data_IF_932570455230
#
_entry.id   IF_932570455230
#
_cell.length_a   1.000
_cell.length_b   1.000
_cell.length_c   1.000
_cell.angle_alpha   90.00
_cell.angle_beta   90.00
_cell.angle_gamma   90.00
#
_symmetry.space_group_name_H-M   'P 1'
#
loop_
_entity.id
_entity.type
_entity.pdbx_description
1 polymer ?
#
# COMPACT_ATOMS: atom_id res chain seq x y z
N UNK A 1 34.03 -73.53 10.11
CA UNK A 1 34.73 -71.67 10.28
C UNK A 1 33.44 -71.06 9.45
N UNK A 2 33.41 -71.46 8.20
CA UNK A 2 32.65 -70.51 7.08
C UNK A 2 31.16 -70.47 7.54
N UNK A 3 30.16 -71.03 8.19
CA UNK A 3 29.33 -70.49 9.03
C UNK A 3 28.84 -69.41 9.97
N UNK A 4 29.89 -69.41 10.45
CA UNK A 4 30.24 -68.14 11.68
C UNK A 4 30.36 -66.56 11.22
N UNK A 5 30.96 -67.09 9.95
CA UNK A 5 31.73 -65.91 8.84
C UNK A 5 30.73 -65.13 8.11
N UNK A 6 29.30 -66.51 7.57
CA UNK A 6 28.02 -65.89 7.18
C UNK A 6 27.40 -65.43 7.93
N UNK A 7 27.01 -65.60 9.52
CA UNK A 7 26.01 -65.07 10.02
C UNK A 7 26.70 -63.53 10.71
N UNK A 8 27.79 -63.53 10.85
CA UNK A 8 28.38 -61.93 11.20
C UNK A 8 28.24 -61.12 9.99
N UNK A 9 28.68 -61.51 9.03
CA UNK A 9 28.28 -60.73 7.64
C UNK A 9 26.65 -60.44 7.43
N UNK A 10 25.91 -61.22 7.78
CA UNK A 10 24.62 -61.23 7.84
C UNK A 10 24.00 -60.28 9.04
N UNK A 11 24.46 -60.24 9.85
CA UNK A 11 24.00 -58.99 10.96
C UNK A 11 24.76 -58.05 10.98
N UNK A 12 26.00 -58.00 10.06
CA UNK A 12 26.61 -56.76 9.91
C UNK A 12 25.30 -55.81 8.48
N UNK A 13 25.16 -56.50 7.66
CA UNK A 13 24.68 -56.01 6.75
C UNK A 13 22.80 -55.64 7.15
N UNK A 14 22.05 -56.58 7.74
CA UNK A 14 21.27 -55.74 8.78
C UNK A 14 21.07 -54.19 9.21
N UNK A 15 22.59 -54.01 10.52
CA UNK A 15 22.72 -52.84 10.69
C UNK A 15 23.50 -51.68 10.01
N UNK A 16 23.90 -51.88 8.67
CA UNK A 16 23.86 -51.21 7.99
C UNK A 16 22.85 -50.89 7.31
N UNK A 17 21.98 -51.68 6.95
CA UNK A 17 20.43 -51.09 6.71
C UNK A 17 19.46 -50.50 7.43
N UNK A 18 19.79 -50.66 8.88
CA UNK A 18 18.87 -50.08 9.66
C UNK A 18 19.22 -48.93 9.93
N UNK A 19 21.03 -48.37 9.97
CA UNK A 19 21.41 -47.24 9.95
C UNK A 19 21.11 -45.87 8.48
N UNK A 20 21.40 -46.88 7.69
CA UNK A 20 20.57 -46.04 5.71
C UNK A 20 19.37 -45.57 6.50
N UNK A 21 18.66 -45.90 7.14
CA UNK A 21 17.08 -45.19 7.46
C UNK A 21 16.76 -43.84 7.74
N UNK A 22 17.64 -43.51 8.89
CA UNK A 22 18.04 -41.94 9.70
C UNK A 22 18.37 -41.19 8.69
N UNK A 23 19.31 -41.59 8.01
CA UNK A 23 19.99 -40.17 6.92
C UNK A 23 19.56 -40.30 6.27
N UNK A 24 18.59 -41.41 5.33
CA UNK A 24 18.01 -41.22 4.32
C UNK A 24 16.88 -40.61 4.15
N UNK A 25 15.88 -40.32 5.40
CA UNK A 25 14.72 -39.67 6.08
C UNK A 25 15.37 -38.15 5.86
N UNK A 26 16.47 -38.07 6.46
CA UNK A 26 16.91 -36.80 6.43
C UNK A 26 17.49 -36.07 4.69
N UNK A 27 18.20 -36.82 4.20
CA UNK A 27 17.94 -36.35 2.63
C UNK A 27 16.92 -36.05 1.77
N UNK A 28 16.06 -37.22 2.09
CA UNK A 28 14.79 -36.97 1.55
C UNK A 28 13.91 -35.37 2.63
N UNK A 29 13.93 -35.28 3.09
CA UNK A 29 13.42 -33.72 4.10
C UNK A 29 14.28 -32.79 3.61
N UNK A 30 15.11 -32.70 2.63
CA UNK A 30 15.76 -31.60 2.39
C UNK A 30 15.71 -31.31 0.94
N UNK A 31 15.99 -32.65 0.56
CA UNK A 31 15.13 -32.78 -0.90
C UNK A 31 13.98 -32.17 -1.32
N UNK A 32 13.19 -32.43 -0.63
CA UNK A 32 11.77 -32.36 -0.20
C UNK A 32 11.50 -30.63 -0.27
N UNK A 33 12.43 -30.10 0.65
CA UNK A 33 12.65 -28.60 1.12
C UNK A 33 12.74 -27.92 -0.01
N UNK A 34 13.75 -28.18 -1.32
CA UNK A 34 14.38 -27.93 -2.01
C UNK A 34 13.29 -27.79 -2.78
N UNK A 35 12.42 -28.92 -3.11
CA UNK A 35 11.83 -29.06 -4.47
C UNK A 35 10.44 -28.02 -4.02
N UNK A 36 10.72 -27.82 -2.73
CA UNK A 36 9.64 -26.57 -2.43
C UNK A 36 9.40 -24.99 -3.25
N UNK A 37 10.46 -24.93 -3.60
CA UNK A 37 11.08 -23.61 -4.23
C UNK A 37 11.47 -22.50 -3.18
N UNK A 38 12.01 -21.15 -3.61
CA UNK A 38 12.15 -20.07 -2.72
C UNK A 38 10.78 -19.02 -2.91
N UNK A 39 10.78 -18.78 -1.28
CA UNK A 39 10.05 -17.64 -1.11
C UNK A 39 10.03 -16.13 -1.58
N UNK A 40 8.73 -15.62 -2.35
CA UNK A 40 9.16 -14.71 -3.17
C UNK A 40 8.13 -13.62 -2.59
N UNK A 41 9.22 -12.43 -2.39
CA UNK A 41 8.46 -10.90 -1.25
C UNK A 41 7.85 -10.05 -2.60
N UNK A 42 6.65 -9.62 -2.57
CA UNK A 42 5.98 -8.98 -3.40
C UNK A 42 5.28 -7.81 -3.03
N UNK A 43 5.19 -6.65 -3.35
CA UNK A 43 4.39 -5.96 -3.16
C UNK A 43 2.75 -5.52 -3.34
N UNK A 44 2.01 -5.21 -2.40
CA UNK A 44 1.02 -5.58 -1.97
C UNK A 44 0.60 -3.55 -1.85
N UNK A 45 -0.51 -3.20 -3.04
CA UNK A 45 -1.03 -1.74 -2.53
C UNK A 45 -1.95 -1.58 -2.34
N UNK A 46 -2.85 -1.27 -1.43
CA UNK A 46 -3.80 -0.86 -0.81
C UNK A 46 -4.15 0.71 -1.37
N UNK A 47 -5.07 1.00 -1.85
CA UNK A 47 -5.98 2.32 -2.63
C UNK A 47 -7.25 2.95 -1.60
N UNK A 48 -7.05 4.01 -1.27
CA UNK A 48 -8.14 4.63 -0.76
C UNK A 48 -8.21 6.08 -2.00
N UNK A 49 -9.21 5.50 -2.53
CA UNK A 49 -9.99 6.81 -3.63
C UNK A 49 -10.97 7.29 -3.02
N UNK A 50 -10.67 8.72 -3.00
CA UNK A 50 -12.02 10.06 -2.70
C UNK A 50 -12.25 10.78 -3.63
N UNK A 51 -13.40 10.70 -4.40
CA UNK A 51 -13.66 11.45 -5.57
C UNK A 51 -15.00 12.31 -5.18
N UNK A 52 -15.32 13.30 -5.55
CA UNK A 52 -16.43 14.39 -5.95
C UNK A 52 -16.89 15.31 -6.54
N UNK A 53 -18.38 15.26 -7.46
CA UNK A 53 -18.40 15.88 -8.26
C UNK A 53 -19.43 17.20 -7.67
N UNK A 54 -18.76 18.84 -7.35
CA UNK A 54 -20.03 19.74 -7.33
C UNK A 54 -21.11 19.94 -8.11
N UNK A 55 -22.10 19.27 -8.28
CA UNK A 55 -23.23 19.45 -8.33
C UNK A 55 -24.26 20.59 -8.45
N UNK A 56 -23.59 21.46 -7.15
CA UNK A 56 -24.11 22.67 -6.99
C UNK A 56 -23.46 23.37 -6.28
N UNK A 57 -23.48 24.75 -5.70
CA UNK A 57 -22.53 25.68 -5.07
C UNK A 57 -22.44 25.12 -3.86
N UNK A 58 -20.81 24.22 -3.40
CA UNK A 58 -20.87 23.95 -2.08
C UNK A 58 -20.08 24.76 -1.76
N UNK A 59 -20.08 25.24 0.01
CA UNK A 59 -18.73 25.90 0.34
C UNK A 59 -18.24 25.47 1.97
N UNK A 60 -16.94 25.21 1.69
CA UNK A 60 -16.15 24.98 2.89
C UNK A 60 -16.91 22.70 2.92
N UNK A 61 -17.45 22.46 2.63
CA UNK A 61 -17.74 20.94 2.58
C UNK A 61 -16.16 19.83 2.93
N UNK A 62 -16.66 18.94 3.88
CA UNK A 62 -15.63 18.76 4.64
C UNK A 62 -15.57 17.06 4.72
N UNK A 63 -14.73 16.14 3.81
CA UNK A 63 -14.73 14.51 3.65
C UNK A 63 -13.44 14.42 4.12
N UNK A 64 -13.80 13.48 5.67
CA UNK A 64 -13.19 12.99 6.63
C UNK A 64 -13.15 11.31 6.21
N UNK A 65 -12.09 10.91 6.27
CA UNK A 65 -11.30 9.44 5.76
C UNK A 65 -10.32 8.77 6.18
N UNK A 66 -9.79 7.26 6.16
CA UNK A 66 -9.12 6.90 7.42
C UNK A 66 -8.43 5.78 6.59
N UNK A 67 -7.39 5.57 6.60
CA UNK A 67 -6.47 4.24 6.39
C UNK A 67 -5.78 3.56 7.68
N UNK A 68 -5.57 2.77 7.19
CA UNK A 68 -4.45 1.89 8.61
C UNK A 68 -2.95 1.56 7.81
N UNK A 69 -2.29 2.04 9.09
CA UNK A 69 -0.61 1.95 8.76
C UNK A 69 -0.04 0.89 9.91
N UNK A 70 0.28 0.16 9.15
CA UNK A 70 1.12 -1.05 10.10
C UNK A 70 2.89 -0.94 9.93
N UNK A 71 3.42 -2.23 10.23
CA UNK A 71 5.00 -1.61 10.31
C UNK A 71 5.53 -2.63 8.85
N UNK A 72 4.78 -2.91 8.24
CA UNK A 72 4.54 -3.66 6.25
C UNK A 72 4.79 -2.77 5.80
N UNK A 73 4.10 -2.01 5.71
CA UNK A 73 4.24 -0.87 4.89
C UNK A 73 5.42 0.05 4.56
N UNK A 74 5.62 0.37 3.31
CA UNK A 74 6.96 0.14 2.79
C UNK A 74 6.97 2.05 2.45
N UNK A 75 5.84 2.32 1.81
CA UNK A 75 5.86 3.32 1.08
C UNK A 75 4.08 3.69 1.26
N UNK A 76 4.19 4.78 1.30
CA UNK A 76 2.64 5.51 1.32
C UNK A 76 2.44 6.95 0.23
N UNK A 77 2.26 6.49 -1.29
CA UNK A 77 2.13 7.49 -2.46
C UNK A 77 0.35 8.30 -2.44
N UNK A 78 0.80 9.86 -2.84
CA UNK A 78 -0.18 10.36 -2.55
C UNK A 78 -0.23 10.85 -4.20
N UNK A 79 -1.81 10.30 -4.72
CA UNK A 79 -1.92 11.35 -5.73
C UNK A 79 -3.52 12.48 -5.73
N UNK A 80 -3.12 13.53 -5.93
CA UNK A 80 -4.36 14.24 -6.07
C UNK A 80 -4.43 15.57 -7.05
N UNK A 81 -5.73 15.61 -7.60
CA UNK A 81 -6.09 16.07 -8.63
C UNK A 81 -7.12 16.85 -8.73
N UNK A 82 -7.54 18.38 -9.22
CA UNK A 82 -8.74 19.04 -9.22
C UNK A 82 -9.20 19.43 -10.19
N UNK A 83 -10.30 19.68 -11.19
CA UNK A 83 -11.04 20.05 -12.38
C UNK A 83 -11.95 21.08 -11.81
N UNK A 84 -11.45 22.29 -12.50
CA UNK A 84 -12.56 23.21 -12.39
C UNK A 84 -12.94 23.76 -13.56
N UNK A 85 -14.63 23.52 -13.85
CA UNK A 85 -14.77 24.73 -15.04
C UNK A 85 -15.11 26.03 -14.51
N UNK A 86 -15.30 26.41 -16.07
CA UNK A 86 -14.88 27.93 -16.10
C UNK A 86 -13.67 28.79 -16.02
N UNK A 87 -12.61 28.12 -15.89
CA UNK A 87 -11.24 28.91 -15.36
C UNK A 87 -11.32 30.47 -16.77
N UNK A 88 -12.24 30.38 -17.82
CA UNK A 88 -12.16 31.42 -18.34
C UNK A 88 -12.46 32.27 -17.78
N UNK A 89 -13.49 32.29 -16.57
CA UNK A 89 -14.60 33.04 -15.92
C UNK A 89 -13.65 33.20 -14.59
N UNK A 90 -12.94 32.76 -13.98
CA UNK A 90 -12.04 33.12 -12.92
C UNK A 90 -10.99 34.34 -13.17
N UNK A 91 -10.49 34.04 -14.31
CA UNK A 91 -9.48 34.69 -14.86
C UNK A 91 -9.89 35.90 -14.78
N UNK A 92 -11.69 36.76 -15.32
CA UNK A 92 -11.60 37.68 -15.46
C UNK A 92 -12.43 38.17 -14.39
N UNK A 93 -12.30 37.49 -13.05
CA UNK A 93 -12.93 37.75 -11.58
C UNK A 93 -11.95 38.66 -11.14
N UNK A 94 -10.91 37.86 -11.44
CA UNK A 94 -9.26 37.72 -10.74
C UNK A 94 -9.12 39.44 -11.04
N UNK A 95 -9.04 39.71 -12.69
CA UNK A 95 -8.81 40.73 -12.83
C UNK A 95 -9.46 41.79 -12.27
N UNK A 96 -10.92 41.87 -11.95
CA UNK A 96 -11.70 42.55 -11.49
C UNK A 96 -11.53 42.72 -9.74
N UNK A 97 -10.69 42.09 -9.37
CA UNK A 97 -10.20 42.11 -7.92
C UNK A 97 -11.21 41.38 -7.16
N UNK A 98 -11.89 40.62 -7.65
CA UNK A 98 -12.82 39.73 -6.55
C UNK A 98 -12.09 38.28 -6.68
N UNK A 99 -11.96 38.10 -5.34
CA UNK A 99 -11.91 36.70 -5.07
C UNK A 99 -12.68 35.55 -5.57
N UNK A 100 -11.90 34.40 -6.40
CA UNK A 100 -12.90 33.43 -6.35
C UNK A 100 -12.85 32.45 -5.14
N UNK A 101 -13.39 32.22 -4.60
CA UNK A 101 -13.90 30.61 -3.10
C UNK A 101 -13.65 30.00 -3.45
N UNK A 102 -13.13 29.21 -4.93
CA UNK A 102 -13.41 27.94 -5.56
C UNK A 102 -12.19 27.31 -4.55
N UNK A 103 -11.95 25.89 -4.22
CA UNK A 103 -10.52 25.37 -3.58
C UNK A 103 -10.90 24.23 -2.92
N UNK A 104 -9.55 23.41 -3.10
CA UNK A 104 -9.76 21.48 -2.53
C UNK A 104 -8.59 22.06 -2.24
N UNK A 105 -8.33 22.03 -0.34
CA UNK A 105 -7.40 21.75 1.06
C UNK A 105 -7.53 20.25 0.83
N UNK A 106 -6.59 19.81 1.10
CA UNK A 106 -6.04 18.26 1.24
C UNK A 106 -5.22 18.29 2.93
N UNK A 107 -5.75 17.58 3.36
CA UNK A 107 -4.88 17.43 4.83
C UNK A 107 -4.61 15.76 5.11
N UNK A 108 -3.50 14.82 5.28
CA UNK A 108 -3.25 13.81 5.53
C UNK A 108 -2.12 14.32 7.04
N UNK A 109 -2.97 13.69 7.82
CA UNK A 109 -2.24 12.91 9.38
C UNK A 109 -1.85 12.18 9.96
N UNK A 110 -0.76 11.63 10.72
CA UNK A 110 -0.27 10.45 11.40
C UNK A 110 -1.46 10.17 12.20
N UNK A 111 -1.31 9.35 12.65
CA UNK A 111 -1.99 8.44 14.34
C UNK A 111 -1.49 9.11 15.05
N UNK A 112 -0.76 10.07 15.52
CA UNK A 112 -0.15 10.86 16.63
C UNK A 112 -0.56 12.35 15.81
N UNK A 113 -1.44 12.49 14.99
CA UNK A 113 -1.76 14.02 14.49
C UNK A 113 -0.97 14.95 14.06
N UNK A 114 0.29 14.23 13.47
CA UNK A 114 1.21 15.33 12.42
C UNK A 114 0.94 15.30 11.56
N UNK A 115 0.71 16.25 10.87
CA UNK A 115 0.88 16.57 9.47
C UNK A 115 1.91 16.13 8.62
N UNK A 116 1.34 15.11 7.61
CA UNK A 116 2.02 14.82 6.72
C UNK A 116 2.00 15.02 4.93
N UNK A 117 1.01 15.22 5.06
CA UNK A 117 0.47 16.08 3.47
C UNK A 117 0.09 17.36 3.94
N UNK A 118 -0.34 18.03 2.78
CA UNK A 118 -0.79 18.97 2.74
C UNK A 118 -0.55 19.62 1.03
N UNK A 119 -1.80 20.17 0.69
CA UNK A 119 -1.82 20.45 -0.38
C UNK A 119 -3.28 21.56 -0.93
N UNK A 120 -3.12 22.03 -1.46
CA UNK A 120 -4.27 23.22 -1.63
C UNK A 120 -4.11 23.84 -3.10
N UNK A 121 -5.50 23.57 -3.99
CA UNK A 121 -5.68 23.92 -5.46
C UNK A 121 -6.62 24.27 -5.49
N UNK A 122 -6.96 25.71 -6.54
CA UNK A 122 -7.44 26.53 -6.43
C UNK A 122 -8.11 26.70 -8.18
N UNK A 123 -7.55 25.87 -8.53
CA UNK A 123 -7.96 25.55 -10.29
C UNK A 123 -7.92 24.34 -10.84
N UNK A 124 -7.96 23.95 -11.88
CA UNK A 124 -7.45 22.70 -12.76
C UNK A 124 -6.26 22.09 -12.80
N UNK A 125 -5.60 21.01 -11.55
CA UNK A 125 -4.25 21.29 -11.20
C UNK A 125 -3.85 20.01 -11.02
N UNK A 126 -3.60 19.14 -11.46
CA UNK A 126 -3.00 17.73 -10.85
C UNK A 126 -1.42 17.93 -10.42
N UNK A 127 -1.46 17.56 -8.91
CA UNK A 127 -0.44 17.56 -8.11
C UNK A 127 0.25 16.29 -8.78
N UNK A 128 2.09 16.66 -8.33
CA UNK A 128 2.77 15.70 -9.07
C UNK A 128 2.61 14.29 -8.28
N UNK A 129 2.73 13.03 -8.31
CA UNK A 129 2.95 11.88 -7.47
C UNK A 129 3.59 12.31 -6.38
N UNK A 130 3.92 12.07 -5.16
CA UNK A 130 4.23 12.39 -3.77
C UNK A 130 4.67 11.47 -3.11
N UNK A 131 5.25 11.04 -2.76
CA UNK A 131 5.92 9.70 -1.61
C UNK A 131 5.93 10.45 -0.21
N UNK A 132 4.88 10.01 1.06
CA UNK A 132 5.54 10.66 2.02
C UNK A 132 6.26 10.09 2.55
N UNK A 133 7.17 10.92 3.16
CA UNK A 133 8.49 10.22 3.75
C UNK A 133 8.17 10.03 5.02
N UNK A 134 8.82 8.72 5.09
CA UNK A 134 8.82 8.08 6.32
C UNK A 134 9.52 8.64 7.64
N UNK A 135 9.39 8.43 8.93
CA UNK A 135 10.31 8.73 9.97
C UNK A 135 11.50 8.44 10.10
N UNK A 136 12.59 9.51 11.38
CA UNK A 136 14.06 9.30 10.68
C UNK A 136 14.42 7.89 11.39
N UNK A 137 13.66 7.18 11.34
CA UNK A 137 13.87 5.73 11.77
C UNK A 137 13.45 4.94 10.63
N UNK A 138 13.53 5.46 9.58
CA UNK A 138 12.91 5.01 8.13
C UNK A 138 11.69 4.21 8.44
N UNK A 139 10.67 4.46 9.51
CA UNK A 139 9.88 3.69 9.42
C UNK A 139 8.26 4.55 9.59
N UNK A 140 7.22 4.42 9.02
CA UNK A 140 5.58 4.96 9.32
C UNK A 140 5.13 4.86 10.68
N UNK A 141 5.08 5.77 11.52
CA UNK A 141 4.12 5.75 12.60
C UNK A 141 2.59 4.64 12.30
N UNK A 142 2.39 3.68 13.01
CA UNK A 142 1.39 2.72 13.05
C UNK A 142 0.35 3.08 13.40
N UNK A 143 -0.31 2.90 12.94
CA UNK A 143 -2.06 3.20 13.47
C UNK A 143 -2.87 3.84 12.54
N UNK A 144 -3.97 4.60 12.85
CA UNK A 144 -4.88 4.99 11.91
C UNK A 144 -4.25 6.43 11.58
N UNK A 145 -4.41 6.56 10.48
CA UNK A 145 -3.90 8.15 9.46
C UNK A 145 -5.46 8.30 9.52
N UNK A 146 -4.84 9.78 9.02
CA UNK A 146 -6.38 10.54 8.84
C UNK A 146 -5.88 11.14 7.84
N UNK A 147 -7.12 11.64 6.42
CA UNK A 147 -7.23 12.67 5.36
C UNK A 147 -8.73 13.04 5.64
N UNK A 148 -8.00 14.62 5.71
CA UNK A 148 -9.47 15.78 5.81
C UNK A 148 -9.34 16.49 4.66
N UNK A 149 -10.36 16.69 3.84
CA UNK A 149 -10.54 17.32 2.61
C UNK A 149 -11.34 18.33 2.87
N UNK A 150 -11.27 19.11 2.67
CA UNK A 150 -12.20 20.92 2.63
C UNK A 150 -11.95 21.25 1.34
N UNK A 151 -13.17 20.82 0.49
CA UNK A 151 -13.60 22.06 -0.27
C UNK A 151 -15.26 23.00 -0.79
N UNK A 152 -14.41 23.77 -1.62
CA UNK A 152 -15.25 24.50 -1.87
C UNK A 152 -15.17 24.99 -4.29
N UNK A 153 -16.57 24.17 -4.54
CA UNK A 153 -16.72 24.38 -5.55
C UNK A 153 -18.19 24.53 -5.88
N UNK A 154 -18.28 24.62 -7.38
CA UNK A 154 -19.42 24.57 -7.69
C UNK A 154 -20.07 24.07 -9.53
N UNK A 155 -21.13 23.58 -9.88
CA UNK A 155 -21.37 22.88 -10.86
C UNK A 155 -22.66 24.02 -11.41
N UNK A 156 -23.08 24.34 -13.18
CA UNK A 156 -23.62 24.55 -13.27
C UNK A 156 -23.68 24.35 -14.77
N UNK A 157 -25.12 24.45 -15.82
CA UNK A 157 -25.82 23.87 -16.77
C UNK A 157 -24.50 22.60 -17.10
N UNK A 158 -24.56 21.62 -16.64
CA UNK A 158 -23.70 20.56 -17.46
C UNK A 158 -22.04 20.47 -17.16
N UNK A 159 -21.62 21.89 -16.64
CA UNK A 159 -20.22 22.14 -16.02
C UNK A 159 -20.22 22.14 -14.87
N UNK A 160 -19.17 21.45 -13.98
CA UNK A 160 -19.17 21.15 -12.58
C UNK A 160 -17.33 21.04 -12.50
N UNK A 161 -17.37 21.55 -11.18
CA UNK A 161 -16.01 21.56 -10.73
C UNK A 161 -15.96 19.95 -9.81
N UNK A 162 -14.95 19.54 -10.24
CA UNK A 162 -14.44 18.14 -9.62
C UNK A 162 -13.13 17.48 -8.75
N UNK A 163 -12.79 16.78 -7.96
CA UNK A 163 -11.47 16.31 -7.52
C UNK A 163 -11.73 15.36 -6.83
N UNK A 164 -10.51 14.55 -7.11
CA UNK A 164 -10.28 13.35 -6.90
C UNK A 164 -8.45 13.47 -6.09
N UNK A 165 -8.76 12.25 -5.14
CA UNK A 165 -7.59 12.01 -4.10
C UNK A 165 -7.57 10.32 -4.47
N UNK A 166 -6.75 9.76 -4.45
CA UNK A 166 -6.21 8.34 -4.34
C UNK A 166 -4.48 8.85 -3.40
N UNK A 167 -5.18 7.71 -2.28
CA UNK A 167 -3.69 7.50 -1.38
C UNK A 167 -3.78 6.28 -1.52
N UNK A 168 -2.23 5.50 -2.23
CA UNK A 168 -1.80 4.28 -2.10
C UNK A 168 -0.54 3.99 -0.72
N UNK A 169 -0.93 2.94 -0.71
CA UNK A 169 0.08 1.97 0.68
C UNK A 169 0.28 1.10 0.07
N UNK A 170 1.75 0.84 -0.08
CA UNK A 170 2.27 0.07 -0.53
C UNK A 170 2.98 -1.19 0.84
N UNK A 171 2.36 -2.18 1.24
CA UNK A 171 2.86 -3.57 2.20
C UNK A 171 4.14 -4.38 1.49
N UNK A 172 4.87 -4.46 1.83
CA UNK A 172 5.75 -5.69 1.95
C UNK A 172 5.18 -7.22 2.39
N UNK A 173 4.85 -8.30 1.27
CA UNK A 173 4.08 -9.21 1.92
C UNK A 173 4.98 -10.83 1.19
N UNK A 174 4.82 -11.71 1.37
CA UNK A 174 5.68 -12.90 1.11
C UNK A 174 4.82 -13.79 0.65
N UNK A 175 5.02 -14.22 -0.85
CA UNK A 175 4.31 -15.54 -1.20
C UNK A 175 5.20 -16.81 -0.72
N UNK A 176 4.45 -17.50 -0.26
CA UNK A 176 4.79 -18.69 -0.58
C UNK A 176 4.50 -19.58 -1.44
N UNK A 177 5.66 -20.98 -2.11
CA UNK A 177 5.45 -21.22 -3.37
C UNK A 177 4.09 -22.50 -3.10
N UNK A 178 3.71 -22.78 -2.28
CA UNK A 178 2.54 -23.88 -1.82
C UNK A 178 0.92 -22.96 -1.89
N UNK A 179 1.05 -21.83 -1.34
CA UNK A 179 -0.20 -21.09 -1.63
C UNK A 179 -0.69 -20.04 -2.17
N UNK A 180 0.26 -19.53 -3.25
CA UNK A 180 0.45 -18.88 -4.56
C UNK A 180 -0.66 -17.29 -3.33
N UNK A 181 -0.78 -17.31 -2.54
CA UNK A 181 -1.32 -16.43 -1.50
C UNK A 181 -0.20 -15.15 -1.00
N UNK A 182 -0.48 -13.86 -1.19
CA UNK A 182 0.16 -13.22 -0.36
C UNK A 182 0.04 -12.52 0.96
N UNK A 183 0.69 -13.24 1.81
CA UNK A 183 0.64 -13.16 3.16
C UNK A 183 1.52 -12.64 3.78
N UNK A 184 0.83 -11.51 4.71
CA UNK A 184 1.13 -10.26 5.79
C UNK A 184 1.52 -10.86 6.87
N UNK A 185 2.92 -11.08 7.18
CA UNK A 185 3.51 -11.31 8.40
C UNK A 185 3.09 -9.87 9.82
#
# INVERSE_FOLDING_TARGET
MQQRVLTVFMALSMLLVSTSGCIGLLQSREYMEHLRGDIQVQTQTETTSIEHFFDQAEVGREWNEKFTVDSEVTAIGVYFKTTMAGETVKEIFEQLGILDPRQVEVRITDSLGTLRYNATHDSTKTAPYVNIVPGADGKFVSGEWNINIVGTGGGLFGEQDDFLLNVYVDRSCTVYPQDDVCVVD
#
